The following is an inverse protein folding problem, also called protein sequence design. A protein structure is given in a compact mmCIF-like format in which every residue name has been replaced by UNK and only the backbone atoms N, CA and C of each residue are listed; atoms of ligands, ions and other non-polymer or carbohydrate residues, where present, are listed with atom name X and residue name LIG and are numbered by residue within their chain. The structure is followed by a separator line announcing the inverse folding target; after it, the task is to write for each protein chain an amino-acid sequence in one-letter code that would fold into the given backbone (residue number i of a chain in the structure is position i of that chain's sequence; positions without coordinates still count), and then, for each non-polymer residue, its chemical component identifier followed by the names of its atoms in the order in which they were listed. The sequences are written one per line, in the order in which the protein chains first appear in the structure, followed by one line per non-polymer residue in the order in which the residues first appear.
data_IF_821225012582
#
_entry.id   IF_821225012582
#
_cell.length_a   1.000
_cell.length_b   1.000
_cell.length_c   1.000
_cell.angle_alpha   90.00
_cell.angle_beta   90.00
_cell.angle_gamma   90.00
#
_symmetry.space_group_name_H-M   'P 1'
#
loop_
_entity.id
_entity.type
_entity.pdbx_description
1 polymer ?
#
# COMPACT_ATOMS: atom_id res chain seq x y z
N UNK A 1 -1.33 0.81 -15.25
CA UNK A 1 -2.64 0.96 -16.18
C UNK A 1 -2.12 2.56 -16.01
N UNK A 2 -2.46 3.59 -17.24
CA UNK A 2 -2.31 5.04 -17.47
C UNK A 2 -4.07 5.08 -17.97
N UNK A 3 -4.31 5.98 -17.03
CA UNK A 3 -5.91 6.74 -16.84
C UNK A 3 -5.49 7.71 -17.89
N UNK A 4 -6.39 7.88 -19.37
CA UNK A 4 -6.62 9.44 -20.14
C UNK A 4 -7.45 10.15 -20.14
N UNK A 5 -8.00 10.95 -19.20
CA UNK A 5 -8.98 11.53 -19.60
C UNK A 5 -9.39 12.11 -20.64
N UNK A 6 -11.10 11.84 -21.33
CA UNK A 6 -11.62 12.27 -22.14
C UNK A 6 -12.44 13.13 -22.32
N UNK A 7 -13.64 12.69 -21.13
CA UNK A 7 -14.26 13.82 -21.11
C UNK A 7 -14.54 13.92 -19.15
N UNK A 8 -15.51 14.76 -18.49
CA UNK A 8 -16.08 14.62 -16.69
C UNK A 8 -15.88 13.41 -16.92
N UNK A 9 -15.11 12.58 -15.80
CA UNK A 9 -15.53 10.85 -15.49
C UNK A 9 -15.92 10.04 -16.86
N UNK A 10 -15.04 10.43 -18.09
CA UNK A 10 -14.61 9.32 -18.72
C UNK A 10 -13.49 9.55 -19.16
N UNK A 11 -12.99 7.97 -18.85
CA UNK A 11 -11.27 7.64 -19.07
C UNK A 11 -11.10 6.21 -20.19
N UNK A 12 -9.94 6.96 -21.16
CA UNK A 12 -9.65 5.78 -21.85
C UNK A 12 -8.49 4.12 -20.43
N UNK A 13 -9.13 3.62 -20.86
CA UNK A 13 -7.18 2.94 -20.48
C UNK A 13 -6.32 2.83 -21.58
N UNK A 14 -4.83 3.00 -20.73
CA UNK A 14 -3.58 3.06 -21.70
C UNK A 14 -2.90 1.58 -20.96
N UNK A 15 -2.48 0.33 -21.22
CA UNK A 15 -1.60 -0.58 -21.00
C UNK A 15 -0.09 0.06 -20.86
N UNK A 16 0.58 0.30 -20.33
CA UNK A 16 1.73 0.10 -20.13
C UNK A 16 2.50 -0.67 -19.49
N UNK A 17 3.45 -1.65 -20.46
CA UNK A 17 4.14 -2.53 -20.09
C UNK A 17 5.97 -2.33 -19.61
N UNK A 18 5.76 -2.13 -18.45
CA UNK A 18 7.09 -2.04 -17.87
C UNK A 18 8.22 -3.30 -17.60
N UNK A 19 9.38 -3.10 -17.64
CA UNK A 19 10.19 -4.30 -17.22
C UNK A 19 10.28 -4.20 -15.84
N UNK A 20 10.44 -4.45 -15.17
CA UNK A 20 11.15 -4.89 -13.97
C UNK A 20 12.07 -5.79 -13.71
N UNK A 21 12.88 -6.43 -14.49
CA UNK A 21 14.04 -6.63 -14.77
C UNK A 21 15.00 -6.78 -16.33
N UNK A 22 16.11 -6.55 -15.77
CA UNK A 22 17.25 -5.96 -16.86
C UNK A 22 18.37 -7.49 -16.95
N UNK A 23 18.23 -7.85 -18.06
CA UNK A 23 19.44 -9.21 -18.11
C UNK A 23 18.95 -9.85 -16.89
N UNK A 24 18.00 -10.43 -16.54
CA UNK A 24 17.77 -11.11 -15.01
C UNK A 24 17.96 -10.03 -13.84
N UNK A 25 18.40 -9.41 -14.12
CA UNK A 25 18.88 -8.48 -12.87
C UNK A 25 17.87 -7.64 -12.09
N UNK A 26 17.28 -7.68 -10.89
CA UNK A 26 16.32 -6.79 -10.74
C UNK A 26 16.52 -5.12 -11.19
N UNK A 27 15.00 -4.47 -11.66
CA UNK A 27 15.35 -3.20 -11.31
C UNK A 27 14.40 -2.17 -10.59
N UNK A 28 14.14 -2.95 -9.35
CA UNK A 28 13.61 -2.73 -8.00
C UNK A 28 14.74 -2.30 -6.94
N UNK A 29 14.50 -1.46 -6.08
CA UNK A 29 15.20 -1.56 -4.39
C UNK A 29 13.92 -2.39 -3.68
N UNK A 30 14.78 -3.20 -2.81
CA UNK A 30 14.39 -3.76 -2.18
C UNK A 30 14.50 -3.46 -0.36
N UNK A 31 13.79 -3.26 0.52
CA UNK A 31 14.23 -2.60 1.89
C UNK A 31 15.01 -4.02 2.62
N UNK A 32 16.34 -3.96 3.23
CA UNK A 32 16.86 -4.92 3.56
C UNK A 32 16.23 -5.69 4.58
N UNK A 33 15.31 -4.92 5.61
CA UNK A 33 14.76 -5.62 6.28
C UNK A 33 13.15 -5.68 6.45
N UNK A 34 12.73 -5.04 5.43
CA UNK A 34 10.94 -5.08 5.46
C UNK A 34 10.70 -5.45 4.15
N UNK A 35 9.37 -6.21 3.93
CA UNK A 35 8.55 -6.75 3.22
C UNK A 35 8.13 -5.42 2.61
N UNK A 36 8.89 -4.87 1.77
CA UNK A 36 8.99 -3.48 0.76
C UNK A 36 9.71 -3.25 -0.51
N UNK A 37 8.93 -2.94 -1.48
CA UNK A 37 10.43 -2.41 -2.61
C UNK A 37 9.52 -1.55 -3.31
N UNK A 38 10.64 -0.76 -4.07
CA UNK A 38 10.11 0.38 -4.81
C UNK A 38 11.20 0.12 -6.38
N UNK A 39 10.22 0.73 -7.55
CA UNK A 39 10.61 0.78 -8.63
C UNK A 39 10.68 1.74 -9.01
N UNK A 40 11.59 1.86 -10.13
CA UNK A 40 11.50 3.35 -10.91
C UNK A 40 11.05 3.30 -11.80
N UNK A 41 10.00 4.42 -12.07
CA UNK A 41 9.30 4.21 -13.86
C UNK A 41 10.31 5.38 -14.80
N UNK A 42 10.36 4.89 -15.58
CA UNK A 42 10.84 5.59 -16.91
C UNK A 42 10.25 6.97 -16.81
N UNK A 43 10.89 7.94 -17.03
CA UNK A 43 10.33 9.18 -16.63
C UNK A 43 9.70 10.10 -17.93
N UNK A 44 9.69 9.46 -19.19
CA UNK A 44 9.05 9.91 -20.36
C UNK A 44 7.68 9.05 -20.03
N UNK A 45 7.27 7.94 -18.99
CA UNK A 45 5.77 8.50 -18.48
C UNK A 45 5.19 9.35 -17.72
N UNK A 46 4.50 9.86 -18.48
CA UNK A 46 3.33 11.44 -18.01
C UNK A 46 2.03 10.42 -17.29
N UNK A 47 2.69 10.39 -15.95
CA UNK A 47 1.72 10.18 -14.77
C UNK A 47 1.17 11.11 -13.73
N UNK A 48 0.06 10.94 -13.33
CA UNK A 48 0.18 11.90 -11.55
C UNK A 48 0.11 10.87 -10.69
N UNK A 49 1.14 11.46 -10.04
CA UNK A 49 2.08 11.02 -9.07
C UNK A 49 1.82 11.77 -8.24
N UNK A 50 1.82 10.90 -6.63
CA UNK A 50 2.14 11.95 -5.24
C UNK A 50 2.76 11.96 -5.35
N UNK A 51 3.11 13.45 -4.59
CA UNK A 51 4.49 13.85 -4.06
C UNK A 51 4.98 13.23 -3.19
N UNK A 52 6.39 13.51 -2.60
CA UNK A 52 6.98 12.61 -1.61
C UNK A 52 6.93 12.95 -0.24
N UNK A 53 6.12 14.41 -0.17
CA UNK A 53 5.67 14.70 1.40
C UNK A 53 4.24 14.07 1.43
N UNK A 54 3.61 13.39 0.55
CA UNK A 54 2.52 12.50 0.68
C UNK A 54 2.72 11.10 1.65
N UNK A 55 4.42 10.91 1.29
CA UNK A 55 4.65 9.94 2.45
C UNK A 55 5.33 9.83 3.77
N UNK A 56 3.66 9.62 4.93
CA UNK A 56 3.94 10.00 6.27
C UNK A 56 5.38 9.71 6.18
N UNK A 57 6.30 10.67 6.89
CA UNK A 57 7.53 10.63 7.72
C UNK A 57 7.25 10.09 9.39
N UNK A 58 7.92 9.50 10.13
CA UNK A 58 7.78 8.72 11.58
C UNK A 58 6.91 9.98 12.57
N UNK A 59 7.27 11.78 12.02
CA UNK A 59 6.81 12.19 12.74
C UNK A 59 5.16 12.51 12.47
N UNK A 60 5.19 12.29 11.17
CA UNK A 60 3.59 12.27 10.28
C UNK A 60 3.00 11.19 10.97
N UNK A 61 3.44 9.85 10.99
CA UNK A 61 2.67 9.03 11.74
C UNK A 61 2.47 8.71 12.94
N UNK A 62 3.09 9.32 14.26
CA UNK A 62 2.75 9.56 15.23
C UNK A 62 1.94 10.78 15.52
N UNK A 63 1.62 11.33 14.66
CA UNK A 63 -0.14 12.34 14.64
C UNK A 63 -1.36 11.65 14.55
N UNK A 64 -1.21 10.05 14.05
CA UNK A 64 -2.41 9.19 13.65
C UNK A 64 -2.52 8.07 15.07
N UNK A 65 -4.13 8.13 15.30
CA UNK A 65 -4.38 7.35 16.46
C UNK A 65 -5.33 6.09 16.15
N UNK A 66 -5.30 5.13 16.45
CA UNK A 66 -6.54 4.01 17.00
C UNK A 66 -7.63 4.71 17.20
N UNK A 67 -8.35 4.03 15.90
CA UNK A 67 -10.00 4.14 15.09
C UNK A 67 -10.20 5.04 14.30
N UNK A 68 -8.78 6.04 13.54
CA UNK A 68 -8.97 7.22 13.22
C UNK A 68 -9.17 6.27 11.76
N UNK A 69 -9.82 6.90 11.06
CA UNK A 69 -10.83 6.21 9.42
C UNK A 69 -9.38 6.32 8.15
N UNK A 70 -9.40 5.31 7.73
CA UNK A 70 -8.46 5.17 6.35
C UNK A 70 -9.20 4.87 5.13
N UNK A 71 -8.75 4.44 3.99
CA UNK A 71 -8.88 4.28 2.61
C UNK A 71 -7.78 3.63 2.22
N UNK A 72 -8.16 2.51 1.92
CA UNK A 72 -6.76 1.54 0.67
C UNK A 72 -7.36 1.56 -0.69
N UNK A 73 -6.46 1.65 -1.36
CA UNK A 73 -6.40 1.79 -3.11
C UNK A 73 -6.06 0.14 -3.42
N UNK A 74 -6.66 -0.66 -3.58
CA UNK A 74 -6.43 -2.10 -4.19
C UNK A 74 -7.35 -2.46 -5.38
N UNK A 75 -6.42 -4.28 -5.52
CA UNK A 75 -7.16 -4.72 -6.73
C UNK A 75 -6.75 -6.35 -6.50
N UNK A 76 -8.59 -6.47 -5.67
CA UNK A 76 -8.33 -7.65 -4.56
C UNK A 76 -8.37 -8.64 -6.40
N UNK A 77 -7.58 -9.80 -5.83
CA UNK A 77 -7.93 -10.91 -7.53
C UNK A 77 -7.55 -10.02 -8.65
N UNK A 78 -6.95 -9.25 -8.66
CA UNK A 78 -6.74 -8.34 -9.45
C UNK A 78 -7.69 -7.36 -10.23
N UNK A 79 -8.99 -7.32 -9.48
CA UNK A 79 -10.37 -6.99 -9.89
C UNK A 79 -10.31 -5.35 -9.49
N UNK A 80 -10.65 -4.66 -10.55
CA UNK A 80 -10.69 -3.38 -11.00
C UNK A 80 -11.99 -2.51 -10.91
N UNK A 81 -12.41 -1.58 -10.19
CA UNK A 81 -13.92 -0.75 -10.03
C UNK A 81 -14.20 -0.06 -11.10
N UNK A 82 -13.71 -0.15 -12.37
CA UNK A 82 -14.56 -0.08 -13.51
C UNK A 82 -13.01 -0.66 -15.21
N UNK A 83 -13.93 -0.46 -16.20
CA UNK A 83 -13.15 -0.60 -17.48
C UNK A 83 -11.78 -0.02 -17.23
N UNK A 84 -12.09 1.18 -16.81
CA UNK A 84 -10.44 2.44 -17.37
C UNK A 84 -9.42 2.22 -16.24
N UNK A 85 -10.01 0.92 -15.39
CA UNK A 85 -8.73 0.08 -14.46
C UNK A 85 -8.18 0.69 -13.42
N UNK A 86 -9.69 1.65 -12.27
CA UNK A 86 -9.29 2.39 -11.41
C UNK A 86 -9.55 1.06 -10.54
N UNK A 87 -8.55 1.59 -9.24
CA UNK A 87 -8.78 0.62 -8.09
C UNK A 87 -9.74 0.89 -7.49
N UNK A 88 -10.00 -0.57 -6.60
CA UNK A 88 -10.95 -0.65 -5.57
C UNK A 88 -11.00 0.24 -4.27
N UNK A 89 -11.40 1.55 -3.63
CA UNK A 89 -11.14 1.76 -2.55
C UNK A 89 -12.09 1.64 -1.42
N UNK A 90 -11.38 0.99 -0.23
CA UNK A 90 -12.08 0.33 0.67
C UNK A 90 -12.07 0.93 1.88
N UNK A 91 -12.75 1.26 2.98
CA UNK A 91 -12.51 1.97 4.00
C UNK A 91 -12.04 0.98 5.44
N UNK A 92 -11.61 1.69 6.11
CA UNK A 92 -11.40 0.75 7.42
C UNK A 92 -10.57 1.85 8.65
N UNK A 93 -10.26 1.38 9.90
CA UNK A 93 -9.68 2.12 10.53
C UNK A 93 -8.21 1.75 11.26
N UNK A 94 -7.62 2.55 11.94
CA UNK A 94 -6.12 2.22 12.53
C UNK A 94 -6.82 1.48 13.72
N UNK A 95 -6.07 0.18 13.88
CA UNK A 95 -6.82 -0.94 14.60
C UNK A 95 -6.06 -1.59 15.55
N UNK A 96 -4.33 -1.03 15.61
CA UNK A 96 -3.41 -1.32 16.56
C UNK A 96 -3.01 0.42 17.07
N UNK A 97 -2.11 0.20 18.17
CA UNK A 97 -0.85 1.42 18.98
C UNK A 97 -0.41 0.73 19.69
N UNK A 98 0.60 1.45 20.04
CA UNK A 98 1.28 2.30 19.07
C UNK A 98 1.46 2.01 17.41
N UNK A 99 1.95 3.25 17.00
CA UNK A 99 2.49 3.24 15.66
C UNK A 99 3.82 3.91 15.45
N UNK A 100 4.49 4.47 16.62
CA UNK A 100 5.79 4.88 16.22
C UNK A 100 6.37 4.46 18.40
N UNK A 101 7.82 4.38 18.04
CA UNK A 101 8.57 4.41 16.87
C UNK A 101 9.02 3.14 16.06
N UNK A 102 9.03 3.53 14.58
CA UNK A 102 8.55 2.50 13.72
C UNK A 102 9.98 1.01 13.49
N UNK A 103 11.01 1.57 14.83
CA UNK A 103 12.22 0.67 15.32
C UNK A 103 11.63 -0.37 16.25
N UNK A 104 10.41 -0.30 16.46
CA UNK A 104 9.85 -1.43 17.47
C UNK A 104 8.48 -1.83 16.60
N UNK A 105 7.66 -0.46 16.18
CA UNK A 105 5.83 -1.14 15.78
C UNK A 105 6.50 -0.55 14.05
N UNK A 106 7.11 -1.98 13.37
CA UNK A 106 7.50 -1.45 11.85
C UNK A 106 6.17 -1.75 11.01
N UNK A 107 5.41 -2.11 11.85
CA UNK A 107 3.78 -2.89 10.95
C UNK A 107 2.37 -2.21 11.73
N UNK A 108 1.69 -2.20 11.43
CA UNK A 108 0.44 -1.82 11.88
C UNK A 108 -0.74 -2.08 11.75
N UNK A 109 -2.07 -2.54 12.69
CA UNK A 109 -3.27 -3.09 11.81
C UNK A 109 -4.18 -2.24 11.31
N UNK A 110 -4.88 -2.64 10.57
CA UNK A 110 -5.97 -1.83 9.94
C UNK A 110 -7.37 -2.56 9.99
N UNK A 111 -8.38 -2.45 10.77
CA UNK A 111 -9.55 -3.21 10.40
C UNK A 111 -10.22 -2.56 9.11
N UNK A 112 -10.05 -3.55 8.07
CA UNK A 112 -10.65 -3.80 6.97
C UNK A 112 -9.83 -4.71 6.16
N UNK A 113 -10.69 -5.92 5.38
CA UNK A 113 -10.44 -7.19 4.80
C UNK A 113 -9.43 -7.09 3.74
N UNK A 114 -8.42 -7.57 3.86
CA UNK A 114 -7.34 -7.53 2.62
C UNK A 114 -7.50 -9.22 1.56
N UNK A 115 -7.45 -9.49 0.31
CA UNK A 115 -7.42 -10.23 -0.15
C UNK A 115 -6.02 -10.48 -1.50
N UNK A 116 -5.73 -11.74 -1.56
CA UNK A 116 -4.64 -11.39 -2.26
C UNK A 116 -4.86 -10.36 -3.54
N UNK A 117 -3.52 -9.75 -4.13
CA UNK A 117 -3.34 -8.48 -5.23
C UNK A 117 -3.82 -7.36 -4.44
N UNK A 118 -4.13 -7.58 -3.16
CA UNK A 118 -3.95 -6.20 -2.10
C UNK A 118 -2.55 -5.66 -1.73
N UNK A 119 -1.77 -6.65 -1.76
CA UNK A 119 -0.53 -6.29 -1.18
C UNK A 119 0.26 -5.04 -2.03
N UNK A 120 0.85 -3.88 -1.38
CA UNK A 120 1.19 -2.42 -1.93
C UNK A 120 0.32 -2.09 -2.20
N UNK A 121 -0.90 -1.67 -1.97
CA UNK A 121 -1.89 -0.73 -1.36
C UNK A 121 -1.58 -0.16 -0.83
N UNK A 122 -1.54 1.32 -1.17
CA UNK A 122 -1.19 2.35 -0.53
C UNK A 122 -2.64 2.59 0.59
N UNK A 123 -2.04 3.09 2.31
CA UNK A 123 -3.18 2.77 3.30
C UNK A 123 -3.57 4.77 3.43
N UNK A 124 -4.40 5.23 2.98
CA UNK A 124 -4.55 6.46 2.94
C UNK A 124 -5.50 7.03 4.28
N UNK A 125 -4.93 7.98 5.17
CA UNK A 125 -5.76 8.66 5.91
C UNK A 125 -6.42 9.42 5.67
N UNK A 126 -7.69 9.18 6.12
CA UNK A 126 -9.35 10.16 5.82
C UNK A 126 -8.81 11.25 5.90
N UNK A 127 -8.23 12.08 6.42
CA UNK A 127 -8.40 13.36 6.49
C UNK A 127 -7.36 14.17 6.62
N UNK A 128 -5.93 13.65 6.88
CA UNK A 128 -4.45 14.22 7.02
C UNK A 128 -4.23 14.19 5.67
N UNK A 129 -3.39 15.68 5.27
CA UNK A 129 -3.30 16.20 4.25
C UNK A 129 -2.00 16.96 4.28
N UNK A 130 -1.34 16.98 3.33
CA UNK A 130 0.29 17.67 3.11
C UNK A 130 -0.19 19.07 2.96
N UNK A 131 0.68 20.31 3.09
CA UNK A 131 0.07 21.67 3.07
C UNK A 131 -0.22 22.11 1.83
N UNK A 132 0.05 21.27 0.67
CA UNK A 132 -0.58 21.43 -0.90
C UNK A 132 -2.40 20.74 -0.75
N UNK A 133 -2.35 20.06 0.17
CA UNK A 133 -3.63 19.70 0.25
C UNK A 133 -3.86 18.05 -0.55
N UNK A 134 -2.64 17.39 -0.80
CA UNK A 134 -2.34 16.13 -1.08
C UNK A 134 -2.63 15.12 0.01
N UNK A 135 -3.33 13.70 -0.36
CA UNK A 135 -3.28 12.81 0.96
C UNK A 135 -2.29 12.32 1.03
N UNK A 136 -2.56 11.76 2.78
CA UNK A 136 -1.02 11.39 3.25
C UNK A 136 -1.03 9.95 3.48
N UNK A 137 0.51 8.96 3.12
CA UNK A 137 -0.08 7.66 2.91
C UNK A 137 0.44 7.49 4.55
N UNK A 138 -0.11 6.70 5.40
CA UNK A 138 0.70 5.79 6.30
C UNK A 138 1.73 4.76 6.01
N UNK A 139 1.22 3.64 5.07
CA UNK A 139 1.51 3.08 5.20
C UNK A 139 1.37 1.66 4.35
N UNK A 140 1.75 0.46 3.79
CA UNK A 140 1.14 0.01 3.18
C UNK A 140 0.85 -1.59 3.08
N UNK A 141 -0.51 -2.20 2.44
CA UNK A 141 -0.97 -3.43 2.86
C UNK A 141 0.40 -4.35 2.55
N UNK A 142 0.69 -5.26 3.57
CA UNK A 142 1.59 -6.35 3.28
C UNK A 142 0.53 -7.89 3.46
N UNK A 143 -0.61 -7.75 3.96
CA UNK A 143 -0.97 -9.13 4.46
C UNK A 143 -2.05 -9.03 4.72
N UNK A 144 -2.93 -9.69 5.30
CA UNK A 144 -3.73 -10.26 6.75
C UNK A 144 -3.76 -10.88 7.20
N UNK A 145 -4.70 -11.00 8.54
CA UNK A 145 -4.58 -12.08 9.26
C UNK A 145 -5.43 -13.10 9.50
N UNK A 146 -4.88 -14.08 9.83
CA UNK A 146 -5.70 -15.54 9.94
C UNK A 146 -5.67 -15.62 11.18
N UNK A 147 -7.22 -16.51 11.45
CA UNK A 147 -7.01 -17.87 12.48
C UNK A 147 -7.19 -19.44 11.71
N UNK A 148 -6.06 -20.25 12.15
CA UNK A 148 -5.87 -21.12 11.47
C UNK A 148 -6.64 -22.30 12.44
N UNK A 149 -7.47 -22.81 12.18
CA UNK A 149 -7.92 -23.89 12.91
C UNK A 149 -7.45 -25.38 12.09
N UNK A 150 -6.87 -26.30 12.57
CA UNK A 150 -6.21 -27.67 12.59
C UNK A 150 -7.39 -28.82 13.28
N UNK A 151 -7.93 -29.47 12.45
CA UNK A 151 -8.94 -30.46 12.17
C UNK A 151 -7.95 -31.78 12.06
N UNK A 152 -8.18 -33.08 12.78
CA UNK A 152 -7.61 -34.34 12.29
C UNK A 152 -9.26 -34.92 11.73
N UNK A 153 -9.11 -35.41 10.64
CA UNK A 153 -10.21 -36.01 9.74
C UNK A 153 -9.39 -37.49 9.77
N UNK A 154 -8.66 -37.96 10.28
CA UNK A 154 -7.92 -39.34 10.60
C UNK A 154 -6.40 -39.36 11.14
N UNK A 155 -6.01 -40.96 11.08
CA UNK A 155 -4.77 -40.84 11.73
C UNK A 155 -3.89 -40.40 10.95
N UNK A 156 -3.52 -40.04 9.57
CA UNK A 156 -2.88 -39.94 8.22
C UNK A 156 -3.41 -38.67 8.00
N UNK A 157 -4.48 -38.13 8.52
CA UNK A 157 -4.40 -36.66 7.42
C UNK A 157 -4.78 -35.26 8.55
N UNK A 158 -4.57 -34.12 8.65
CA UNK A 158 -4.79 -33.32 9.41
C UNK A 158 -5.40 -31.69 8.10
N UNK A 159 -6.14 -31.88 8.55
CA UNK A 159 -6.60 -30.30 7.23
C UNK A 159 -6.68 -28.85 8.27
N UNK A 160 -6.10 -28.26 7.67
CA UNK A 160 -5.61 -26.56 8.01
C UNK A 160 -7.08 -25.94 7.61
N UNK A 161 -7.68 -24.87 8.23
CA UNK A 161 -8.24 -24.15 7.77
C UNK A 161 -8.11 -22.67 7.59
N UNK A 162 -8.00 -21.68 7.03
CA UNK A 162 -7.45 -20.31 7.70
C UNK A 162 -8.66 -19.77 7.23
N UNK A 163 -9.05 -18.89 8.21
CA UNK A 163 -9.94 -17.93 8.53
C UNK A 163 -9.74 -16.15 8.59
N UNK A 164 -9.75 -15.25 7.60
CA UNK A 164 -9.35 -14.36 7.85
C UNK A 164 -9.85 -13.36 8.75
N UNK A 165 -9.17 -12.34 9.68
CA UNK A 165 -10.41 -12.03 10.47
C UNK A 165 -10.42 -10.79 10.30
N UNK A 166 -10.49 -10.21 9.31
CA UNK A 166 -10.65 -9.02 8.45
C UNK A 166 -10.44 -7.60 8.72
N UNK A 167 -9.15 -8.72 9.44
CA UNK A 167 -7.84 -7.57 10.01
C UNK A 167 -6.62 -7.35 8.85
N UNK A 168 -5.77 -6.01 8.10
CA UNK A 168 -4.75 -6.41 7.22
C UNK A 168 -3.60 -5.79 8.25
N UNK A 169 -2.42 -6.34 8.05
CA UNK A 169 -1.40 -5.73 8.12
C UNK A 169 -0.64 -4.97 7.16
N UNK A 170 -0.33 -3.78 7.80
CA UNK A 170 0.45 -2.20 7.10
C UNK A 170 1.73 -2.95 7.15
N UNK A 171 2.48 -1.88 6.33
CA UNK A 171 4.33 -1.84 6.68
C UNK A 171 4.19 -0.28 6.94
N UNK A 172 4.64 -0.07 7.64
CA UNK A 172 4.74 1.65 7.55
C UNK A 172 5.57 2.39 6.82
N UNK A 173 4.93 3.46 6.35
CA UNK A 173 5.60 4.03 5.49
C UNK A 173 6.69 4.60 5.49
N UNK A 174 7.54 5.23 6.56
CA UNK A 174 8.15 5.74 6.76
C UNK A 174 9.33 5.02 5.69
N UNK A 175 9.48 3.57 6.08
CA UNK A 175 10.16 2.34 4.95
C UNK A 175 10.26 2.82 3.94
N UNK A 176 9.47 2.97 2.90
CA UNK A 176 9.24 3.39 1.61
C UNK A 176 10.18 4.90 1.52
N UNK A 177 10.76 5.99 2.39
CA UNK A 177 11.13 6.84 1.87
C UNK A 177 13.51 6.29 2.15
N UNK A 178 13.08 5.00 2.63
CA UNK A 178 15.14 4.68 2.77
C UNK A 178 14.98 3.98 1.43
N UNK A 179 14.38 3.75 0.61
CA UNK A 179 14.46 3.26 -0.86
C UNK A 179 14.26 4.53 -1.72
N UNK A 180 13.59 5.44 -1.90
CA UNK A 180 13.23 6.47 -2.60
C UNK A 180 13.96 7.94 -2.39
N UNK A 181 15.02 7.91 -3.51
CA UNK A 181 15.41 9.35 -2.84
C UNK A 181 15.06 10.56 -2.64
N UNK A 182 15.33 11.57 -1.69
CA UNK A 182 14.34 12.85 -1.30
C UNK A 182 14.53 13.73 -2.83
N UNK A 183 13.56 14.37 -2.59
CA UNK A 183 13.67 15.67 -3.74
C UNK A 183 15.02 16.40 -3.67
N UNK A 184 15.55 16.63 -4.62
CA UNK A 184 16.13 17.56 -4.91
C UNK A 184 15.91 19.14 -3.93
N UNK A 185 16.47 19.50 -3.39
CA UNK A 185 15.84 20.75 -3.09
C UNK A 185 16.74 22.18 -3.78
N UNK A 186 15.66 22.38 -4.87
CA UNK A 186 16.31 24.15 -5.45
C UNK A 186 16.53 24.63 -4.69
N UNK A 187 17.94 25.32 -4.20
CA UNK A 187 17.79 26.60 -3.66
C UNK A 187 17.56 27.46 -4.59
N UNK A 188 16.48 28.18 -4.13
CA UNK A 188 16.33 29.51 -4.96
C UNK A 188 17.15 30.75 -4.61
#
# INVERSE_FOLDING_TARGET
VNRIPQAPGIYARNEIAISIRNSGKPLWRAHPNRDLAAVELPSELKINALPYESIASENRLAQAHAGEAVRTAVYPERSEANPAGFAILRGGSIASYPLVPIAVNSSFLVDTTTWTGDSGGPVIHAEMRTEKGDPIILGFVRGMRNITETSRESRFVEKRTHYPLGISEVTAAPFLLDLIPAPETSEE
#
